data_IF_104458287789
#
_entry.id   IF_104458287789
#
_cell.length_a   1.000
_cell.length_b   1.000
_cell.length_c   1.000
_cell.angle_alpha   90.00
_cell.angle_beta   90.00
_cell.angle_gamma   90.00
#
_symmetry.space_group_name_H-M   'P 1'
#
loop_
_entity.id
_entity.type
_entity.pdbx_description
1 polymer ?
#
# COMPACT_ATOMS: atom_id res chain seq x y z
N UNK A 1 -11.86 9.72 -6.10
CA UNK A 1 -11.01 10.59 -5.24
C UNK A 1 -10.39 11.79 -5.85
N UNK A 2 -10.26 13.33 -5.55
CA UNK A 2 -10.17 14.49 -5.60
C UNK A 2 -8.82 14.54 -6.42
N UNK A 3 -7.60 13.60 -5.77
CA UNK A 3 -5.98 13.63 -6.49
C UNK A 3 -5.70 12.21 -6.39
N UNK A 4 -5.34 11.77 -7.43
CA UNK A 4 -4.12 10.23 -7.52
C UNK A 4 -3.17 10.36 -7.70
N UNK A 5 -2.24 9.39 -7.16
CA UNK A 5 -1.08 9.14 -7.27
C UNK A 5 -0.71 8.03 -7.47
N UNK A 6 0.59 6.95 -8.74
CA UNK A 6 0.70 5.88 -8.69
C UNK A 6 2.17 6.32 -8.35
N UNK A 7 2.36 5.16 -7.58
CA UNK A 7 4.31 5.32 -6.57
C UNK A 7 4.83 4.10 -7.82
N UNK A 8 5.11 4.40 -8.67
CA UNK A 8 5.77 3.03 -9.63
C UNK A 8 7.10 3.08 -9.49
N UNK A 9 7.65 1.75 -10.09
CA UNK A 9 9.13 1.39 -9.47
C UNK A 9 9.98 2.39 -11.14
N UNK A 10 11.25 2.47 -11.17
CA UNK A 10 11.49 3.38 -12.05
C UNK A 10 11.67 2.70 -13.81
N UNK A 11 11.32 1.13 -13.95
CA UNK A 11 11.08 1.07 -15.11
C UNK A 11 9.89 0.89 -15.88
N UNK A 12 9.33 1.49 -14.70
CA UNK A 12 7.50 1.13 -15.20
C UNK A 12 7.35 2.80 -15.61
N UNK A 13 7.87 3.85 -14.91
CA UNK A 13 7.74 5.05 -14.86
C UNK A 13 6.89 5.72 -16.38
N UNK A 14 7.55 5.48 -17.42
CA UNK A 14 7.74 5.62 -19.18
C UNK A 14 6.21 5.14 -19.47
N UNK A 15 6.42 4.16 -19.26
CA UNK A 15 4.75 2.96 -19.56
C UNK A 15 3.88 3.98 -18.85
N UNK A 16 3.73 4.00 -17.62
CA UNK A 16 2.37 4.57 -17.09
C UNK A 16 2.30 5.90 -17.60
N UNK A 17 3.60 6.89 -17.44
CA UNK A 17 3.17 8.31 -17.72
C UNK A 17 2.83 8.34 -19.50
N UNK A 18 3.05 7.29 -20.66
CA UNK A 18 1.86 7.14 -21.78
C UNK A 18 0.49 6.90 -21.70
N UNK A 19 0.01 6.27 -20.31
CA UNK A 19 -1.65 5.84 -20.54
C UNK A 19 -2.22 6.70 -19.39
N UNK A 20 -1.14 7.33 -18.48
CA UNK A 20 -2.13 8.05 -16.99
C UNK A 20 -2.20 9.56 -16.67
N UNK A 21 -2.77 9.87 -18.22
CA UNK A 21 -2.65 11.39 -18.43
C UNK A 21 -3.42 11.88 -17.49
N UNK A 22 -4.05 11.56 -16.65
CA UNK A 22 -4.64 12.51 -15.42
C UNK A 22 -4.40 12.12 -13.99
N UNK A 23 -3.10 11.16 -14.00
CA UNK A 23 -3.02 10.68 -12.72
C UNK A 23 -1.88 11.06 -12.50
N UNK A 24 -0.83 11.59 -11.30
CA UNK A 24 0.69 11.98 -11.38
C UNK A 24 1.20 10.35 -10.90
N UNK A 25 2.50 10.48 -11.17
CA UNK A 25 3.66 9.66 -11.08
C UNK A 25 4.51 10.06 -10.07
N UNK A 26 4.87 9.41 -9.14
CA UNK A 26 5.58 9.29 -8.45
C UNK A 26 6.92 8.21 -8.35
N UNK A 27 8.19 8.28 -9.03
CA UNK A 27 9.21 7.19 -8.81
C UNK A 27 9.51 6.67 -7.04
N UNK A 28 9.52 5.51 -7.10
CA UNK A 28 9.30 4.53 -6.02
C UNK A 28 9.71 3.26 -5.96
N UNK A 29 11.25 3.31 -5.03
CA UNK A 29 11.95 2.16 -5.10
C UNK A 29 12.25 1.18 -4.15
N UNK A 30 11.75 2.00 -2.62
CA UNK A 30 11.52 1.40 -1.55
C UNK A 30 10.75 1.73 -0.64
N UNK A 31 10.82 1.37 0.74
CA UNK A 31 9.65 2.21 1.81
C UNK A 31 10.20 3.34 2.33
N UNK A 32 11.32 3.78 2.40
CA UNK A 32 11.59 5.40 2.79
C UNK A 32 10.77 6.45 1.36
N UNK A 33 10.83 5.81 0.47
CA UNK A 33 10.45 6.67 -0.71
C UNK A 33 8.62 6.78 -0.40
N UNK A 34 8.01 5.83 0.11
CA UNK A 34 6.46 6.01 0.29
C UNK A 34 6.43 6.64 1.72
N UNK A 35 6.79 6.29 2.73
CA UNK A 35 6.82 7.29 4.06
C UNK A 35 7.63 8.94 3.37
N UNK A 36 8.63 9.35 2.51
CA UNK A 36 8.65 10.77 2.15
C UNK A 36 7.33 11.10 1.35
N UNK A 37 6.62 10.45 0.41
CA UNK A 37 5.39 10.59 0.10
C UNK A 37 4.43 10.88 0.98
N UNK A 38 4.08 9.85 2.11
CA UNK A 38 3.18 10.09 3.01
C UNK A 38 3.23 11.43 3.37
N UNK A 39 4.54 11.41 4.13
CA UNK A 39 5.09 12.78 5.08
C UNK A 39 4.51 14.21 4.30
N UNK A 40 4.98 14.24 2.81
CA UNK A 40 4.40 15.43 2.18
C UNK A 40 2.80 15.64 1.48
N UNK A 41 2.75 14.02 1.39
CA UNK A 41 1.20 14.42 0.55
C UNK A 41 0.12 14.60 1.21
N UNK A 42 0.19 13.44 2.17
CA UNK A 42 -0.72 13.14 3.01
C UNK A 42 -1.81 12.59 2.92
N UNK A 43 -1.73 11.30 1.91
CA UNK A 43 -2.91 10.40 1.15
C UNK A 43 -3.78 10.20 2.05
N UNK A 44 -5.20 10.83 1.98
CA UNK A 44 -6.18 9.98 2.67
C UNK A 44 -6.24 8.39 2.61
N UNK A 45 -5.82 7.84 1.73
CA UNK A 45 -6.06 6.18 1.40
C UNK A 45 -4.79 5.84 0.79
N UNK A 46 -4.05 4.51 0.57
CA UNK A 46 -3.68 3.81 0.44
C UNK A 46 -3.89 2.21 -0.79
N UNK A 47 -3.39 2.34 -1.67
CA UNK A 47 -3.51 0.82 -2.19
C UNK A 47 -2.60 0.22 -2.38
N UNK A 48 -2.36 -0.89 -1.92
CA UNK A 48 -0.88 -2.07 -2.03
C UNK A 48 -1.89 -3.49 -3.00
N UNK A 49 -1.87 -4.05 -4.18
CA UNK A 49 -2.04 -4.80 -4.82
C UNK A 49 -1.53 -5.14 -6.27
N UNK A 50 -2.30 -4.47 -7.02
CA UNK A 50 -2.63 -4.74 -8.19
C UNK A 50 -0.39 -4.65 -9.14
N UNK A 51 -0.51 -5.50 -9.68
CA UNK A 51 0.84 -5.31 -10.15
C UNK A 51 2.20 -5.31 -9.59
N UNK A 52 2.30 -5.44 -7.82
CA UNK A 52 3.26 -5.11 -7.11
C UNK A 52 4.40 -6.87 -7.46
N UNK A 53 4.05 -7.40 -7.75
CA UNK A 53 4.17 -8.70 -7.42
C UNK A 53 4.04 -9.78 -6.35
N UNK A 54 4.10 -10.85 -6.10
CA UNK A 54 3.79 -11.72 -5.04
C UNK A 54 5.12 -12.22 -4.62
N UNK A 55 5.08 -11.75 -2.82
CA UNK A 55 6.28 -12.74 -2.36
C UNK A 55 6.79 -11.84 -0.91
N UNK A 56 7.89 -11.93 -0.69
CA UNK A 56 8.64 -11.27 0.43
C UNK A 56 8.51 -9.93 0.64
N UNK A 57 8.59 -9.36 -0.81
CA UNK A 57 8.82 -8.07 -1.01
C UNK A 57 7.90 -7.23 -0.54
N UNK A 58 6.66 -7.74 -0.92
CA UNK A 58 5.13 -7.29 -0.77
C UNK A 58 4.86 -7.09 0.70
N UNK A 59 5.27 -8.87 1.39
CA UNK A 59 4.92 -8.78 2.65
C UNK A 59 5.68 -7.67 3.62
N UNK A 60 6.93 -7.31 3.35
CA UNK A 60 7.63 -5.94 3.95
C UNK A 60 7.16 -4.45 3.45
N UNK A 61 6.75 -4.46 2.81
CA UNK A 61 5.99 -2.87 2.67
C UNK A 61 4.23 -3.03 3.17
N UNK A 62 3.73 -3.90 2.90
CA UNK A 62 1.80 -4.22 3.34
C UNK A 62 2.46 -4.38 5.25
N UNK A 63 3.29 -4.84 5.78
CA UNK A 63 3.67 -4.64 6.98
C UNK A 63 4.37 -3.28 7.64
N UNK A 64 5.25 -2.54 6.91
CA UNK A 64 5.78 -0.92 6.95
C UNK A 64 4.30 -0.07 6.43
N UNK A 65 3.89 -0.26 5.75
CA UNK A 65 2.18 0.68 5.88
C UNK A 65 1.27 0.07 6.58
N UNK A 66 1.27 -0.79 7.32
CA UNK A 66 0.33 -1.11 8.98
C UNK A 66 0.78 -0.85 9.82
N UNK A 67 1.86 -0.89 9.72
CA UNK A 67 2.83 -0.11 11.21
C UNK A 67 3.14 1.70 11.02
N UNK A 68 2.39 1.97 9.88
CA UNK A 68 2.76 3.78 9.45
C UNK A 68 0.91 4.26 9.72
N UNK A 69 0.37 3.78 10.48
CA UNK A 69 -0.54 4.94 10.90
C UNK A 69 -0.51 5.48 11.98
N UNK A 70 -1.69 6.54 12.51
CA UNK A 70 -2.00 7.70 12.94
C UNK A 70 -2.11 7.41 14.61
N UNK A 71 -1.23 7.24 15.82
CA UNK A 71 -1.39 7.85 16.84
C UNK A 71 -2.85 8.93 16.81
N UNK A 72 -3.66 8.82 17.71
CA UNK A 72 -4.34 9.92 17.29
C UNK A 72 -4.43 11.28 17.87
N UNK A 73 -2.81 11.97 17.92
CA UNK A 73 -2.29 12.90 18.43
C UNK A 73 -1.28 13.26 17.05
N UNK A 74 -1.25 12.48 16.11
CA UNK A 74 -0.17 12.57 15.15
C UNK A 74 -0.63 13.45 13.37
N UNK A 75 0.04 14.34 13.42
CA UNK A 75 -0.34 14.60 12.11
C UNK A 75 -0.26 14.00 10.86
N UNK A 76 0.83 12.91 11.11
CA UNK A 76 1.12 12.48 9.62
C UNK A 76 1.09 11.02 9.92
N UNK A 77 0.79 10.27 8.69
CA UNK A 77 0.41 8.91 8.94
C UNK A 77 -0.56 8.50 7.87
N UNK A 78 -1.16 6.94 7.83
CA UNK A 78 -2.44 6.89 6.64
C UNK A 78 -3.22 6.43 7.38
N UNK A 79 -4.16 7.10 7.15
CA UNK A 79 -6.13 6.94 7.43
C UNK A 79 -6.70 5.41 7.15
N UNK A 80 -6.73 5.21 5.67
CA UNK A 80 -6.89 4.23 5.02
C UNK A 80 -5.92 3.38 4.20
N UNK A 81 -5.94 1.88 4.38
CA UNK A 81 -5.74 0.60 3.44
C UNK A 81 -6.42 -0.10 3.16
N UNK A 82 -5.78 -0.34 1.28
CA UNK A 82 -6.33 -1.43 0.67
C UNK A 82 -5.74 -2.23 0.58
N UNK A 83 -5.65 -3.58 0.65
CA UNK A 83 -4.92 -4.64 0.38
C UNK A 83 -6.04 -5.33 -0.69
N UNK A 84 -5.36 -5.48 -1.74
CA UNK A 84 -5.54 -6.16 -2.81
C UNK A 84 -4.77 -7.55 -3.76
N UNK A 85 -5.24 -8.56 -4.44
CA UNK A 85 -4.42 -9.53 -5.37
C UNK A 85 -3.30 -9.65 -4.83
N UNK A 86 -1.95 -8.83 -5.10
CA UNK A 86 -0.67 -9.64 -4.72
C UNK A 86 -0.52 -8.89 -3.42
N UNK A 87 -0.95 -8.45 -2.73
CA UNK A 87 -0.96 -7.88 -1.35
C UNK A 87 -1.70 -9.03 -0.43
N UNK A 88 -2.57 -9.53 -1.16
CA UNK A 88 -3.50 -10.71 0.14
C UNK A 88 -2.87 -11.91 -0.57
N UNK A 89 -2.17 -12.30 -1.85
CA UNK A 89 -1.87 -13.62 -2.25
C UNK A 89 -0.86 -13.42 -1.69
N UNK A 90 0.33 -12.65 -1.58
CA UNK A 90 1.74 -12.45 -0.62
C UNK A 90 1.59 -13.05 0.70
N UNK A 91 0.17 -12.97 1.67
CA UNK A 91 0.28 -13.48 2.94
C UNK A 91 -0.55 -14.81 3.08
N UNK A 92 -0.77 -15.69 1.68
CA UNK A 92 -1.57 -16.82 1.75
C UNK A 92 -1.20 -18.35 2.62
N UNK A 93 0.42 -18.09 3.03
CA UNK A 93 1.19 -19.21 3.80
C UNK A 93 0.81 -18.86 5.15
N UNK A 94 0.71 -17.18 5.63
CA UNK A 94 1.01 -16.39 6.57
C UNK A 94 -0.41 -15.92 7.01
N UNK A 95 -1.08 -16.15 6.81
CA UNK A 95 -2.46 -15.32 7.30
C UNK A 95 -2.63 -14.50 8.44
N UNK A 96 -2.27 -15.52 9.84
CA UNK A 96 -1.83 -14.73 10.73
C UNK A 96 -1.14 -13.58 10.99
N UNK A 97 0.05 -13.43 10.30
CA UNK A 97 1.05 -12.68 10.14
C UNK A 97 0.44 -10.96 9.96
N UNK A 98 -0.42 -11.17 9.03
CA UNK A 98 -1.19 -9.95 8.31
C UNK A 98 -2.57 -9.63 9.28
N UNK A 99 -3.32 -10.62 10.06
CA UNK A 99 -4.07 -9.89 10.80
C UNK A 99 -3.70 -9.64 12.07
N UNK A 100 -2.66 -10.15 12.52
CA UNK A 100 -1.62 -9.43 13.77
C UNK A 100 -1.31 -8.27 13.55
N UNK A 101 -0.90 -7.75 12.64
CA UNK A 101 -0.16 -6.10 11.90
C UNK A 101 -1.56 -5.63 11.75
N UNK A 102 -2.25 -5.97 11.31
CA UNK A 102 -3.81 -5.29 11.30
C UNK A 102 -4.59 -4.83 12.57
N UNK A 103 -4.34 -5.45 13.32
CA UNK A 103 -4.92 -5.03 14.62
C UNK A 103 -4.17 -4.56 15.50
N UNK A 104 -2.88 -3.90 15.21
CA UNK A 104 -1.82 -3.63 16.16
C UNK A 104 -2.28 -2.35 16.49
N UNK A 105 -1.50 -1.60 17.55
CA UNK A 105 -2.28 -0.14 17.93
C UNK A 105 -1.72 1.19 16.94
N UNK A 106 -2.47 2.06 16.56
CA UNK A 106 -2.27 2.87 15.54
C UNK A 106 -2.72 2.45 13.84
N UNK A 107 -2.63 0.96 13.73
CA UNK A 107 -2.68 0.40 12.54
C UNK A 107 -3.74 1.29 11.25
N UNK A 108 -3.57 1.56 10.25
CA UNK A 108 -4.26 2.27 9.45
C UNK A 108 -5.79 0.92 9.11
N UNK A 109 -7.20 1.85 9.23
CA UNK A 109 -8.43 1.02 8.71
C UNK A 109 -8.26 0.40 7.22
N UNK A 110 -8.05 -0.89 7.67
CA UNK A 110 -7.58 -2.30 6.75
C UNK A 110 -8.85 -2.06 5.43
N UNK A 111 -9.06 -2.16 4.53
CA UNK A 111 -10.21 -3.02 3.86
C UNK A 111 -9.60 -3.88 2.96
N UNK A 112 -9.92 -5.35 2.76
CA UNK A 112 -8.97 -6.07 1.94
C UNK A 112 -10.44 -6.73 0.54
N UNK A 113 -9.72 -6.81 -0.30
CA UNK A 113 -11.01 -7.19 -1.67
C UNK A 113 -10.24 -8.72 -2.25
N UNK A 114 -10.73 -9.48 -1.59
CA UNK A 114 -10.13 -11.10 -2.40
C UNK A 114 -11.01 -11.40 -3.03
N UNK A 115 -10.39 -12.07 -4.23
CA UNK A 115 -10.86 -13.26 -4.92
C UNK A 115 -11.58 -14.37 -4.16
N UNK A 116 -12.17 -15.25 -5.31
CA UNK A 116 -12.66 -16.42 -4.54
C UNK A 116 -11.42 -17.50 -3.61
N UNK A 117 -9.88 -17.05 -5.02
CA UNK A 117 -9.19 -18.47 -4.40
C UNK A 117 -8.43 -17.12 -3.42
N UNK A 118 -8.53 -16.21 -3.25
CA UNK A 118 -7.83 -15.07 -2.03
C UNK A 118 -8.69 -15.55 -0.99
N UNK A 119 -9.41 -15.99 -0.59
CA UNK A 119 -10.56 -16.17 0.62
C UNK A 119 -10.26 -17.26 0.84
N UNK A 120 -9.54 -18.52 0.67
CA UNK A 120 -9.68 -20.07 0.99
C UNK A 120 -8.31 -20.20 1.47
#
# INVERSE_FOLDING_TARGET
AGAVTVLSPGNAMQVNAADLTSIMLRRTADIADIEAFVGERRPSALVLGPGFGVGEKTKAFALALLASGKPAAASTGIDGLVFDADAITSFREAPDVLFEAARGPDAPALVMTPHEGEFA
#
